data_IF_234996322622
#
_entry.id   IF_234996322622
#
_cell.length_a   1.000
_cell.length_b   1.000
_cell.length_c   1.000
_cell.angle_alpha   90.00
_cell.angle_beta   90.00
_cell.angle_gamma   90.00
#
_symmetry.space_group_name_H-M   'P 1'
#
loop_
_entity.id
_entity.type
_entity.pdbx_description
1 polymer ?
#
# COMPACT_ATOMS: atom_id res chain seq x y z
N UNK A 1 -4.80 22.96 5.09
CA UNK A 1 -5.71 23.33 5.74
C UNK A 1 -6.74 22.20 6.24
N UNK A 2 -7.39 22.53 7.34
CA UNK A 2 -8.30 21.43 8.03
C UNK A 2 -9.65 22.30 8.39
N UNK A 3 -10.70 21.43 7.80
CA UNK A 3 -12.01 22.16 8.29
C UNK A 3 -12.68 21.02 8.80
N UNK A 4 -13.60 21.23 9.68
CA UNK A 4 -14.40 20.65 10.96
C UNK A 4 -15.68 20.95 10.88
N UNK A 5 -16.17 19.79 11.08
CA UNK A 5 -18.09 20.04 11.26
C UNK A 5 -18.77 19.01 10.92
N UNK A 6 -19.96 18.69 11.51
CA UNK A 6 -21.13 17.74 11.52
C UNK A 6 -21.44 17.53 10.14
N UNK A 7 -21.95 16.40 9.97
CA UNK A 7 -22.31 15.98 8.48
C UNK A 7 -23.75 16.93 8.23
N UNK A 8 -23.91 17.48 6.60
CA UNK A 8 -24.65 19.04 6.61
C UNK A 8 -24.25 20.02 6.96
N UNK A 9 -22.96 20.26 7.44
CA UNK A 9 -22.37 21.31 8.06
C UNK A 9 -21.67 22.38 6.47
N UNK A 10 -22.36 21.56 5.13
CA UNK A 10 -21.58 21.87 3.84
C UNK A 10 -19.90 22.07 4.15
N UNK A 11 -19.59 21.08 4.48
CA UNK A 11 -17.71 21.23 4.10
C UNK A 11 -17.58 20.48 3.02
N UNK A 12 -18.20 19.74 2.12
CA UNK A 12 -17.98 19.88 0.95
C UNK A 12 -18.40 20.51 -0.23
N UNK A 13 -19.10 21.14 0.02
CA UNK A 13 -19.71 22.37 -0.87
C UNK A 13 -18.52 23.36 -0.72
N UNK A 14 -18.12 23.93 0.54
CA UNK A 14 -16.89 25.05 0.55
C UNK A 14 -15.35 24.67 -0.20
N UNK A 15 -15.19 23.15 0.15
CA UNK A 15 -14.53 22.46 -0.43
C UNK A 15 -14.56 22.78 -2.24
N UNK A 16 -15.26 22.15 -2.83
CA UNK A 16 -16.06 21.84 -4.15
C UNK A 16 -15.70 23.84 -4.67
N UNK A 17 -16.36 24.89 -3.86
CA UNK A 17 -16.04 26.52 -4.44
C UNK A 17 -14.22 26.61 -4.50
N UNK A 18 -13.96 26.26 -3.17
CA UNK A 18 -12.06 26.48 -2.84
C UNK A 18 -11.44 25.88 -4.32
N UNK A 19 -11.65 24.48 -4.33
CA UNK A 19 -11.26 23.68 -5.52
C UNK A 19 -11.58 24.32 -6.73
N UNK A 20 -12.31 24.68 -6.93
CA UNK A 20 -12.81 25.65 -8.37
C UNK A 20 -11.91 27.02 -8.58
N UNK A 21 -11.77 27.52 -7.43
CA UNK A 21 -10.81 28.72 -7.58
C UNK A 21 -9.00 28.39 -7.77
N UNK A 22 -8.91 27.62 -6.63
CA UNK A 22 -7.75 26.87 -6.58
C UNK A 22 -7.50 26.39 -8.26
N UNK A 23 -8.17 25.44 -9.13
CA UNK A 23 -7.96 24.89 -10.34
C UNK A 23 -8.09 26.23 -11.44
N UNK A 24 -8.88 27.21 -11.18
CA UNK A 24 -9.15 28.29 -12.23
C UNK A 24 -7.77 29.45 -11.99
N UNK A 25 -7.27 29.56 -11.28
CA UNK A 25 -5.85 30.10 -10.82
C UNK A 25 -4.58 30.03 -10.99
N UNK A 26 -4.46 28.42 -10.08
CA UNK A 26 -3.53 27.60 -10.06
C UNK A 26 -2.90 26.68 -11.45
N UNK A 27 -4.24 25.72 -11.77
CA UNK A 27 -4.21 24.54 -12.33
C UNK A 27 -3.04 23.45 -11.96
N UNK A 28 -3.35 23.16 -10.42
CA UNK A 28 -2.41 22.72 -9.65
C UNK A 28 -2.80 20.83 -9.77
N UNK A 29 -2.26 20.17 -9.39
CA UNK A 29 -2.50 18.39 -9.96
C UNK A 29 -3.11 18.27 -8.67
N UNK A 30 -4.34 17.55 -8.43
CA UNK A 30 -5.63 17.68 -7.30
C UNK A 30 -5.59 16.14 -7.58
N UNK A 31 -5.64 15.81 -6.20
CA UNK A 31 -6.12 14.44 -5.78
C UNK A 31 -7.02 14.18 -4.75
N UNK A 32 -8.28 13.67 -4.89
CA UNK A 32 -9.23 13.98 -3.85
C UNK A 32 -9.93 12.47 -3.35
N UNK A 33 -9.94 11.94 -1.86
CA UNK A 33 -10.09 11.03 -2.30
C UNK A 33 -11.33 10.70 -1.27
N UNK A 34 -12.52 10.37 -1.42
CA UNK A 34 -13.79 10.24 -0.15
C UNK A 34 -14.54 9.29 -0.19
N UNK A 35 -15.18 8.81 0.89
CA UNK A 35 -16.06 8.06 0.93
C UNK A 35 -17.26 8.15 0.52
N UNK A 36 -17.84 9.56 0.26
CA UNK A 36 -19.17 9.75 -0.28
C UNK A 36 -18.90 10.34 -2.42
N UNK A 37 -19.55 10.78 -2.64
CA UNK A 37 -19.71 11.42 -3.94
C UNK A 37 -19.87 12.64 -4.22
N UNK A 38 -19.42 13.46 -3.20
CA UNK A 38 -19.37 14.78 -2.90
C UNK A 38 -19.00 15.47 -3.73
N UNK A 39 -17.89 14.99 -4.97
CA UNK A 39 -17.26 16.00 -5.91
C UNK A 39 -17.11 15.28 -7.31
N UNK A 40 -18.05 14.06 -7.22
CA UNK A 40 -18.19 13.37 -8.54
C UNK A 40 -19.04 14.81 -9.58
N UNK A 41 -19.55 15.59 -9.05
CA UNK A 41 -19.99 16.76 -10.13
C UNK A 41 -19.10 17.50 -10.60
N UNK A 42 -17.76 17.58 -9.28
CA UNK A 42 -16.69 18.68 -9.75
C UNK A 42 -15.98 18.14 -10.63
N UNK A 43 -15.42 16.59 -10.70
CA UNK A 43 -14.52 16.07 -11.84
C UNK A 43 -15.64 16.65 -13.29
N UNK A 44 -16.31 15.92 -13.18
CA UNK A 44 -17.50 16.20 -14.83
C UNK A 44 -17.08 17.60 -15.09
N UNK A 45 -17.74 18.92 -14.22
CA UNK A 45 -17.46 19.90 -14.02
C UNK A 45 -15.89 20.11 -14.88
N UNK A 46 -14.55 20.14 -13.80
CA UNK A 46 -13.02 20.00 -14.63
C UNK A 46 -13.30 19.19 -16.54
N UNK A 47 -13.64 18.07 -16.61
CA UNK A 47 -13.91 17.48 -17.86
C UNK A 47 -14.33 18.41 -18.71
N UNK A 48 -15.09 18.99 -18.77
CA UNK A 48 -16.43 20.06 -19.33
C UNK A 48 -15.43 20.70 -19.82
N UNK A 49 -14.44 21.63 -18.89
CA UNK A 49 -13.57 22.65 -19.04
C UNK A 49 -12.07 22.35 -19.75
N UNK A 50 -12.40 21.02 -19.98
CA UNK A 50 -10.98 20.44 -20.62
C UNK A 50 -9.67 20.43 -20.02
N UNK A 51 -9.73 19.91 -18.58
CA UNK A 51 -9.02 18.99 -17.96
C UNK A 51 -8.73 17.74 -17.80
N UNK A 52 -7.91 17.16 -17.84
CA UNK A 52 -7.61 15.52 -17.13
C UNK A 52 -7.82 15.53 -16.45
N UNK A 53 -9.02 14.54 -16.24
CA UNK A 53 -9.66 13.89 -15.36
C UNK A 53 -9.78 12.09 -15.31
N UNK A 54 -9.30 11.96 -13.73
CA UNK A 54 -9.20 10.52 -13.46
C UNK A 54 -10.09 9.87 -12.25
N UNK A 55 -11.37 9.68 -12.78
CA UNK A 55 -12.42 9.73 -11.81
C UNK A 55 -12.65 7.95 -12.02
N UNK A 56 -12.46 7.40 -10.54
CA UNK A 56 -12.89 6.02 -10.30
C UNK A 56 -14.15 5.99 -8.82
N UNK A 57 -14.50 5.54 -9.01
CA UNK A 57 -15.49 4.82 -8.27
C UNK A 57 -15.47 3.35 -7.45
N UNK A 58 -14.64 3.16 -6.43
CA UNK A 58 -14.72 1.95 -5.84
C UNK A 58 -15.79 1.16 -5.37
N UNK A 59 -16.26 0.20 -5.43
CA UNK A 59 -17.59 -0.79 -5.39
C UNK A 59 -17.01 -2.06 -5.40
N UNK A 60 -17.88 -3.17 -4.54
CA UNK A 60 -17.95 -4.35 -4.89
C UNK A 60 -18.02 -5.20 -6.54
N UNK A 61 -18.94 -3.92 -7.36
CA UNK A 61 -19.67 -4.85 -8.53
C UNK A 61 -18.71 -4.07 -9.57
N UNK A 62 -17.75 -2.93 -9.33
CA UNK A 62 -16.97 -2.49 -10.06
C UNK A 62 -15.64 -3.03 -10.68
N UNK A 63 -14.90 -3.77 -11.75
CA UNK A 63 -14.14 -4.44 -11.95
C UNK A 63 -12.92 -3.46 -12.23
N UNK A 64 -12.11 -2.81 -11.10
CA UNK A 64 -11.30 -1.91 -10.41
C UNK A 64 -10.31 -2.48 -9.62
N UNK A 65 -8.57 -2.81 -10.58
CA UNK A 65 -7.66 -3.32 -9.96
C UNK A 65 -6.91 -2.51 -9.48
N UNK A 66 -6.68 -2.10 -8.00
CA UNK A 66 -5.87 -1.83 -6.85
C UNK A 66 -4.89 -2.46 -6.62
N UNK A 67 -3.56 -3.23 -6.88
CA UNK A 67 -2.82 -4.44 -6.44
C UNK A 67 -1.82 -4.02 -5.82
N UNK A 68 -2.48 -4.36 -4.37
CA UNK A 68 -1.42 -4.18 -3.23
C UNK A 68 0.03 -4.33 -3.38
N UNK A 69 0.36 -5.30 -4.15
CA UNK A 69 1.87 -5.98 -4.59
C UNK A 69 2.87 -5.42 -5.39
N UNK A 70 2.11 -4.53 -5.95
CA UNK A 70 2.37 -4.33 -7.29
C UNK A 70 4.12 -3.43 -7.62
N UNK A 71 3.98 -3.10 -6.12
CA UNK A 71 5.92 -2.59 -5.79
C UNK A 71 6.73 -3.31 -5.09
N UNK A 72 6.36 -4.65 -5.22
CA UNK A 72 6.83 -5.85 -4.09
C UNK A 72 8.34 -6.10 -4.89
N UNK A 73 8.37 -6.02 -6.51
CA UNK A 73 9.82 -6.16 -7.00
C UNK A 73 10.97 -4.78 -6.93
N UNK A 74 10.28 -3.69 -6.76
CA UNK A 74 10.84 -2.72 -6.63
C UNK A 74 12.11 -2.80 -5.64
N UNK A 75 11.12 -3.35 -3.84
CA UNK A 75 11.91 -3.20 -2.78
C UNK A 75 13.48 -4.64 -3.68
N UNK A 76 13.38 -5.48 -4.10
CA UNK A 76 14.59 -6.14 -3.83
C UNK A 76 15.72 -5.10 -4.96
N UNK A 77 14.73 -4.71 -6.17
CA UNK A 77 16.07 -3.27 -6.56
C UNK A 77 16.62 -2.57 -5.96
N UNK A 78 15.94 -1.99 -4.28
CA UNK A 78 16.97 -1.54 -3.86
C UNK A 78 17.40 -1.82 -2.84
N UNK A 79 17.39 -3.15 -2.46
CA UNK A 79 18.03 -4.26 -1.59
C UNK A 79 19.59 -4.30 -1.85
N UNK A 80 19.88 -4.49 -3.42
CA UNK A 80 20.81 -4.75 -3.96
C UNK A 80 21.78 -3.69 -4.23
N UNK A 81 20.98 -2.71 -3.96
CA UNK A 81 21.98 -1.00 -4.53
C UNK A 81 22.84 -0.99 -2.87
N UNK A 82 22.22 -1.22 -1.69
CA UNK A 82 22.21 -0.89 -0.61
C UNK A 82 23.13 -1.89 0.57
N UNK A 83 23.29 -3.47 0.24
CA UNK A 83 23.80 -4.52 0.74
C UNK A 83 24.11 -5.68 -0.92
N UNK A 84 25.40 -5.21 -1.46
CA UNK A 84 25.40 -6.71 -2.15
C UNK A 84 26.14 -8.02 -1.59
N UNK A 85 26.54 -8.22 -0.27
CA UNK A 85 27.62 -8.88 0.89
C UNK A 85 26.76 -9.66 1.58
N UNK A 86 25.43 -9.23 2.20
CA UNK A 86 24.51 -10.34 3.08
C UNK A 86 23.34 -10.98 2.84
N UNK A 87 23.68 -11.87 1.65
CA UNK A 87 22.59 -12.96 1.41
C UNK A 87 22.99 -14.29 2.12
N UNK A 88 22.91 -14.00 3.40
CA UNK A 88 23.09 -15.29 3.98
C UNK A 88 21.31 -15.37 4.60
N UNK A 89 20.32 -16.54 4.52
CA UNK A 89 19.32 -16.65 5.06
C UNK A 89 18.86 -16.13 6.31
N UNK A 90 20.03 -16.26 7.62
CA UNK A 90 20.20 -15.90 8.93
C UNK A 90 20.27 -14.46 9.30
N UNK A 91 20.59 -13.86 8.65
CA UNK A 91 20.59 -12.16 8.29
C UNK A 91 19.00 -11.53 8.67
N UNK A 92 18.10 -12.55 7.94
CA UNK A 92 16.76 -12.21 7.37
C UNK A 92 16.14 -11.20 8.51
N UNK A 93 16.11 -12.09 9.79
CA UNK A 93 15.23 -11.60 10.71
C UNK A 93 15.62 -10.31 10.85
N UNK A 94 17.17 -10.00 11.47
CA UNK A 94 17.71 -8.77 11.71
C UNK A 94 17.18 -7.62 10.86
N UNK A 95 17.32 -7.45 9.76
CA UNK A 95 17.50 -6.66 8.74
C UNK A 95 16.60 -5.94 8.36
N UNK A 96 15.24 -6.59 8.37
CA UNK A 96 13.97 -6.26 8.14
C UNK A 96 13.27 -5.21 8.91
N UNK A 97 14.01 -5.74 10.60
CA UNK A 97 13.66 -4.54 11.83
C UNK A 97 14.45 -3.10 11.71
N UNK A 98 15.61 -3.12 11.14
CA UNK A 98 16.64 -1.97 11.02
C UNK A 98 16.38 -1.16 9.75
N UNK A 99 15.83 -2.28 8.53
CA UNK A 99 15.51 -1.37 7.75
C UNK A 99 14.90 -0.08 7.67
N UNK A 100 13.68 -0.20 8.35
CA UNK A 100 12.61 0.56 9.05
C UNK A 100 13.52 1.72 9.39
N UNK A 101 14.40 1.94 10.56
CA UNK A 101 15.13 3.17 10.82
C UNK A 101 16.16 3.95 9.61
N UNK A 102 16.41 3.11 8.71
CA UNK A 102 17.45 3.57 7.93
C UNK A 102 16.36 4.82 6.11
N UNK A 103 14.79 4.42 6.22
CA UNK A 103 14.34 5.13 5.81
C UNK A 103 13.99 6.14 6.04
N UNK A 104 13.89 6.26 7.87
CA UNK A 104 13.04 7.43 8.29
C UNK A 104 13.93 8.39 8.02
N UNK A 105 15.46 8.63 7.59
CA UNK A 105 16.11 9.81 7.43
C UNK A 105 16.20 10.39 5.98
N UNK A 106 15.64 9.62 4.96
CA UNK A 106 16.37 9.12 3.71
C UNK A 106 14.71 9.98 3.20
N UNK A 107 13.33 10.27 3.47
CA UNK A 107 11.89 10.83 2.95
C UNK A 107 11.75 9.43 2.08
N UNK A 108 12.32 8.57 1.77
CA UNK A 108 11.64 7.29 0.43
C UNK A 108 10.45 6.96 1.15
N UNK A 109 9.85 6.38 -0.03
CA UNK A 109 8.28 5.87 -0.01
C UNK A 109 8.53 4.39 0.52
N UNK A 110 8.11 4.28 1.77
CA UNK A 110 8.61 2.60 2.28
C UNK A 110 6.83 2.04 1.69
N UNK A 111 7.75 1.20 1.21
CA UNK A 111 7.17 0.06 0.41
C UNK A 111 6.85 -1.33 0.73
N UNK A 112 7.15 -1.67 1.50
CA UNK A 112 7.24 -3.13 2.49
C UNK A 112 6.23 -2.34 3.45
N UNK A 113 6.10 -1.41 4.03
CA UNK A 113 5.26 -1.15 5.50
C UNK A 113 4.03 -1.36 4.98
N UNK A 114 3.62 0.15 3.42
CA UNK A 114 3.00 -0.36 2.89
C UNK A 114 2.23 -1.63 2.41
N UNK A 115 2.44 -2.35 2.12
CA UNK A 115 2.13 -3.72 1.70
C UNK A 115 1.63 -5.08 2.55
N UNK A 116 2.43 -3.92 3.82
CA UNK A 116 2.60 -5.05 5.41
C UNK A 116 0.81 -4.34 5.86
N UNK A 117 0.34 -3.17 5.38
CA UNK A 117 -0.82 -2.48 5.75
C UNK A 117 -1.87 -2.97 4.77
N UNK A 118 -1.84 -3.41 3.53
CA UNK A 118 -2.42 -4.21 3.15
C UNK A 118 -2.55 -5.66 3.16
N UNK A 119 -1.37 -6.06 3.23
CA UNK A 119 -1.75 -7.69 3.84
C UNK A 119 -2.37 -7.82 5.51
N UNK A 120 -2.32 -6.88 5.89
CA UNK A 120 -2.26 -7.24 7.69
C UNK A 120 -4.09 -6.83 7.21
N UNK A 121 -4.76 -5.83 6.41
CA UNK A 121 -6.15 -5.53 6.12
C UNK A 121 -6.65 -6.75 5.15
N UNK A 122 -6.22 -7.60 4.41
CA UNK A 122 -6.63 -8.90 4.06
C UNK A 122 -6.66 -9.98 4.77
N UNK A 123 -5.28 -9.78 5.37
CA UNK A 123 -5.62 -11.05 6.79
C UNK A 123 -6.38 -10.80 8.22
N UNK A 124 -7.24 -9.72 8.49
CA UNK A 124 -7.70 -9.26 9.44
C UNK A 124 -9.29 -9.04 8.95
N UNK A 125 -9.62 -9.17 7.61
CA UNK A 125 -10.82 -8.19 7.06
C UNK A 125 -11.12 -7.05 7.73
N UNK A 126 -9.58 -6.29 7.85
CA UNK A 126 -10.07 -4.84 8.59
C UNK A 126 -10.36 -4.72 9.64
N UNK A 127 -10.98 -6.13 10.20
CA UNK A 127 -11.06 -5.76 12.17
C UNK A 127 -10.14 -5.62 12.53
N UNK A 128 -10.10 -4.23 13.51
CA UNK A 128 -9.32 -3.44 14.15
C UNK A 128 -8.96 -4.52 15.44
N UNK A 129 -10.24 -5.24 15.65
CA UNK A 129 -9.67 -6.09 17.11
C UNK A 129 -8.93 -7.18 16.36
N UNK A 130 -8.87 -8.18 15.26
CA UNK A 130 -8.06 -8.89 14.79
C UNK A 130 -6.59 -8.62 14.52
N UNK A 131 -6.18 -6.94 14.42
CA UNK A 131 -5.48 -6.45 14.11
C UNK A 131 -4.40 -5.87 15.34
N UNK A 132 -5.12 -5.63 16.24
CA UNK A 132 -4.41 -5.52 17.71
C UNK A 132 -4.30 -6.78 18.21
N UNK A 133 -4.69 -7.87 17.72
CA UNK A 133 -3.80 -9.48 18.22
C UNK A 133 -2.60 -9.68 17.48
N UNK A 134 -2.19 -9.38 16.36
CA UNK A 134 -1.14 -9.51 15.60
C UNK A 134 0.20 -9.14 16.52
N UNK A 135 0.82 -10.60 16.44
CA UNK A 135 2.21 -9.69 17.13
C UNK A 135 3.45 -9.39 16.36
N UNK A 136 4.21 -9.37 17.19
CA UNK A 136 5.56 -8.97 16.37
C UNK A 136 6.23 -9.92 15.50
N UNK A 137 6.11 -11.06 16.07
CA UNK A 137 6.48 -12.31 14.78
C UNK A 137 5.56 -12.44 14.09
N UNK A 138 4.22 -12.22 13.77
CA UNK A 138 3.25 -12.19 12.81
C UNK A 138 3.17 -11.22 11.94
N UNK A 139 4.04 -9.68 12.08
CA UNK A 139 4.20 -8.74 11.30
C UNK A 139 5.23 -9.29 10.49
N UNK A 140 6.62 -9.57 11.51
CA UNK A 140 7.39 -10.25 10.71
C UNK A 140 7.46 -11.36 9.44
N UNK A 141 6.50 -12.23 9.93
CA UNK A 141 6.16 -13.57 9.03
C UNK A 141 5.37 -13.23 7.59
N UNK A 142 4.55 -11.39 8.19
CA UNK A 142 4.04 -11.23 7.19
C UNK A 142 5.14 -10.96 5.83
N UNK A 143 5.81 -9.54 6.52
CA UNK A 143 6.80 -9.31 5.76
C UNK A 143 8.20 -10.27 4.89
N UNK A 144 8.33 -11.04 5.73
CA UNK A 144 8.62 -12.27 4.85
C UNK A 144 8.28 -13.03 4.10
N UNK A 145 7.13 -13.42 3.85
CA UNK A 145 6.38 -13.69 3.42
C UNK A 145 6.07 -12.92 1.74
N UNK A 146 5.93 -11.18 1.77
CA UNK A 146 6.09 -10.34 0.94
C UNK A 146 7.29 -10.75 -0.01
N UNK A 147 8.64 -10.63 0.97
CA UNK A 147 9.73 -10.59 -0.07
C UNK A 147 10.30 -12.28 -0.73
N UNK A 148 9.60 -13.04 -0.06
CA UNK A 148 9.72 -14.42 -0.89
C UNK A 148 8.68 -14.72 -1.72
N UNK A 149 7.91 -13.89 -2.05
CA UNK A 149 6.81 -13.85 -3.24
C UNK A 149 7.64 -13.25 -4.20
N UNK A 150 8.36 -11.87 -3.75
CA UNK A 150 8.99 -11.20 -4.45
C UNK A 150 10.07 -12.08 -5.55
N UNK A 151 11.07 -12.36 -4.80
CA UNK A 151 11.74 -13.34 -5.17
C UNK A 151 11.71 -14.30 -5.87
N UNK A 152 10.49 -14.90 -5.87
CA UNK A 152 9.77 -16.24 -6.54
C UNK A 152 9.46 -15.60 -7.64
N UNK A 153 8.91 -14.62 -7.96
CA UNK A 153 8.09 -13.77 -9.06
C UNK A 153 9.28 -13.31 -9.75
N UNK A 154 10.58 -12.33 -9.44
CA UNK A 154 11.76 -12.19 -9.95
C UNK A 154 12.59 -13.25 -11.02
N UNK A 155 12.21 -15.01 -10.12
CA UNK A 155 12.97 -15.80 -10.57
C UNK A 155 12.34 -15.89 -12.03
N UNK A 156 11.62 -16.31 -11.65
CA UNK A 156 10.17 -16.80 -12.76
C UNK A 156 9.62 -15.85 -13.85
N UNK A 157 10.80 -14.51 -14.12
CA UNK A 157 10.53 -13.14 -14.74
C UNK A 157 9.44 -12.62 -15.00
N UNK A 158 8.45 -12.64 -14.19
CA UNK A 158 6.98 -12.51 -14.57
C UNK A 158 7.10 -10.73 -13.95
N UNK A 159 6.10 -10.16 -14.12
CA UNK A 159 6.50 -8.42 -14.31
C UNK A 159 5.73 -7.73 -12.94
N UNK A 160 5.19 -8.78 -12.01
CA UNK A 160 4.44 -8.01 -10.83
C UNK A 160 4.07 -9.81 -9.78
N UNK A 161 3.85 -9.20 -8.73
CA UNK A 161 3.50 -9.85 -7.85
C UNK A 161 2.12 -10.03 -7.38
N UNK A 162 1.39 -11.09 -7.35
CA UNK A 162 -0.25 -10.82 -7.49
C UNK A 162 -0.20 -11.72 -5.58
N UNK A 163 -1.45 -10.97 -5.36
CA UNK A 163 -1.97 -12.08 -3.51
C UNK A 163 -1.69 -13.40 -3.54
N UNK A 164 -2.06 -13.87 -4.50
CA UNK A 164 -1.75 -15.17 -4.85
C UNK A 164 -0.16 -15.93 -4.22
N UNK A 165 0.70 -15.06 -4.86
CA UNK A 165 2.06 -15.21 -4.55
C UNK A 165 2.58 -15.36 -3.23
N UNK A 166 1.51 -14.27 -2.53
CA UNK A 166 1.96 -13.81 -1.35
C UNK A 166 1.43 -14.99 -0.41
N UNK A 167 0.12 -15.21 -0.82
CA UNK A 167 -0.33 -16.79 -0.33
C UNK A 167 0.49 -17.88 -0.44
N UNK A 168 1.16 -17.93 -1.87
CA UNK A 168 1.82 -19.26 -2.11
C UNK A 168 3.08 -19.22 -0.71
N UNK A 169 3.73 -18.02 -0.52
CA UNK A 169 4.85 -17.93 0.24
C UNK A 169 4.88 -18.00 1.73
N UNK A 170 3.20 -17.79 2.24
CA UNK A 170 2.84 -17.74 3.72
C UNK A 170 3.01 -19.96 3.66
N UNK A 171 2.09 -20.29 2.79
CA UNK A 171 2.07 -21.65 2.35
C UNK A 171 3.93 -22.42 2.88
N UNK A 172 4.54 -21.74 1.85
CA UNK A 172 5.92 -22.36 1.87
C UNK A 172 6.82 -21.97 3.03
N UNK A 173 6.47 -20.72 3.81
CA UNK A 173 6.84 -20.95 5.05
C UNK A 173 6.58 -21.67 5.97
N UNK A 174 5.01 -21.99 6.28
CA UNK A 174 4.85 -22.67 7.09
C UNK A 174 4.34 -24.05 7.12
N UNK A 175 4.96 -24.83 6.06
CA UNK A 175 5.57 -26.40 5.57
C UNK A 175 7.16 -26.18 5.73
N UNK A 176 7.72 -24.99 5.45
CA UNK A 176 9.43 -25.07 6.35
C UNK A 176 9.70 -25.62 7.18
N UNK A 177 10.02 -27.21 7.73
CA UNK A 177 10.58 -28.03 8.85
C UNK A 177 11.76 -27.33 9.52
N UNK A 178 12.83 -26.48 8.41
CA UNK A 178 13.83 -25.74 9.35
C UNK A 178 13.24 -24.52 10.27
N UNK A 179 12.66 -24.28 10.29
CA UNK A 179 12.09 -23.06 10.89
C UNK A 179 11.69 -23.39 11.95
N UNK A 180 12.22 -22.66 12.98
CA UNK A 180 11.91 -22.71 14.95
C UNK A 180 10.19 -22.98 14.47
N UNK A 181 9.89 -23.81 15.56
CA UNK A 181 8.16 -24.09 15.85
C UNK A 181 8.28 -22.89 16.50
N UNK A 182 7.72 -21.60 16.39
CA UNK A 182 7.22 -20.50 17.59
C UNK A 182 5.87 -21.28 18.24
N UNK A 183 5.57 -21.29 19.12
CA UNK A 183 4.90 -21.67 20.21
C UNK A 183 4.20 -20.61 20.80
#
# INVERSE_FOLDING_TARGET
>A
MLILGPTGAGKSALLVYLLQQMMARHRPRIFIIEAGASFSLLGQHFAHHGLSVNQITLNPNVDVSLPPFADALRLLDRRHAFNPLDVDESTMEETLDEDDEMDEEGGGRDILGEMEIAARIMITGGDEREDARLTRADRLLIRNAIFLAAKTVKETSRPQVITQDVVNAFQTIATNRELPEHR
#
